data_IF_985899399954
#
_entry.id   IF_985899399954
#
_cell.length_a   1.000
_cell.length_b   1.000
_cell.length_c   1.000
_cell.angle_alpha   90.00
_cell.angle_beta   90.00
_cell.angle_gamma   90.00
#
_symmetry.space_group_name_H-M   'P 1'
#
loop_
_entity.id
_entity.type
_entity.pdbx_description
1 polymer ?
#
# COMPACT_ATOMS: atom_id res chain seq x y z
N UNK A 1 -31.07 -3.86 4.05
CA UNK A 1 -29.76 -3.88 3.05
C UNK A 1 -29.90 -2.36 2.00
N UNK A 2 -28.44 -1.97 2.39
CA UNK A 2 -28.39 -0.86 1.57
C UNK A 2 -28.47 -1.12 -0.12
N UNK A 3 -28.10 -0.28 -0.75
CA UNK A 3 -28.08 -0.11 -2.07
C UNK A 3 -26.74 -0.21 -2.45
N UNK A 4 -26.31 -1.46 -3.12
CA UNK A 4 -25.15 -1.91 -3.00
C UNK A 4 -23.98 -1.17 -4.43
N UNK A 5 -24.96 -0.67 -5.19
CA UNK A 5 -24.07 0.63 -6.09
C UNK A 5 -23.92 1.69 -5.58
N UNK A 6 -24.52 2.07 -4.30
CA UNK A 6 -24.23 3.12 -3.71
C UNK A 6 -23.25 2.75 -2.79
N UNK A 7 -23.57 1.97 -2.36
CA UNK A 7 -22.20 1.65 -1.26
C UNK A 7 -20.68 1.51 -1.84
N UNK A 8 -20.69 0.84 -3.54
CA UNK A 8 -19.55 0.64 -3.87
C UNK A 8 -19.05 2.04 -4.64
N UNK A 9 -19.72 3.33 -4.88
CA UNK A 9 -19.51 4.58 -4.92
C UNK A 9 -19.20 5.09 -3.69
N UNK A 10 -19.66 5.25 -2.36
CA UNK A 10 -19.38 5.50 -1.04
C UNK A 10 -17.63 4.92 -0.80
N UNK A 11 -17.54 3.49 -0.96
CA UNK A 11 -15.93 2.42 -0.57
C UNK A 11 -15.47 2.91 -1.77
N UNK A 12 -15.34 3.15 -2.88
CA UNK A 12 -14.48 3.11 -4.26
C UNK A 12 -14.91 4.78 -4.44
N UNK A 13 -14.16 5.91 -4.04
CA UNK A 13 -14.44 7.17 -5.07
C UNK A 13 -14.04 7.57 -6.39
N UNK A 14 -14.46 8.02 -7.75
CA UNK A 14 -13.91 8.21 -8.56
C UNK A 14 -12.27 8.55 -8.47
N UNK A 15 -11.59 7.84 -9.51
CA UNK A 15 -9.79 7.94 -9.28
C UNK A 15 -9.20 9.48 -9.48
N UNK A 16 -10.02 10.43 -9.22
CA UNK A 16 -9.16 11.75 -9.04
C UNK A 16 -8.17 12.08 -7.54
N UNK A 17 -7.76 12.84 -7.78
CA UNK A 17 -6.99 13.21 -6.87
C UNK A 17 -7.40 13.74 -5.65
N UNK A 18 -8.57 14.46 -6.09
CA UNK A 18 -9.29 15.32 -5.07
C UNK A 18 -10.43 14.49 -4.24
N UNK A 19 -10.84 13.39 -4.92
CA UNK A 19 -11.43 12.31 -4.03
C UNK A 19 -10.75 11.13 -3.47
N UNK A 20 -9.74 11.38 -3.49
CA UNK A 20 -8.64 10.17 -3.14
C UNK A 20 -7.73 9.90 -2.27
N UNK A 21 -7.44 11.77 -2.21
CA UNK A 21 -6.36 12.41 -1.18
C UNK A 21 -6.56 12.75 0.14
N UNK A 22 -6.25 11.58 0.95
CA UNK A 22 -6.96 11.57 2.26
C UNK A 22 -7.94 10.72 2.84
N UNK A 23 -8.46 10.07 1.69
CA UNK A 23 -9.73 9.26 1.85
C UNK A 23 -9.36 7.77 2.45
N UNK A 24 -10.44 7.55 3.65
CA UNK A 24 -10.62 6.05 3.94
C UNK A 24 -11.49 5.47 3.89
N UNK A 25 -12.21 4.29 3.64
CA UNK A 25 -13.30 3.57 3.28
C UNK A 25 -13.41 2.71 4.67
N UNK A 26 -12.45 2.77 5.00
CA UNK A 26 -12.46 2.21 6.72
C UNK A 26 -13.55 1.90 7.79
N UNK A 27 -13.84 2.63 7.88
CA UNK A 27 -15.57 3.26 8.81
C UNK A 27 -16.55 2.51 7.39
N UNK A 28 -16.73 2.87 6.46
CA UNK A 28 -17.96 2.01 5.85
C UNK A 28 -17.64 0.89 5.80
N UNK A 29 -16.50 0.34 5.40
CA UNK A 29 -16.22 -1.31 6.01
C UNK A 29 -16.53 -1.95 7.25
N UNK A 30 -16.28 -1.55 8.03
CA UNK A 30 -16.34 -1.76 9.46
C UNK A 30 -18.30 -2.09 9.68
N UNK A 31 -18.79 -0.61 8.89
CA UNK A 31 -20.04 -1.55 9.60
C UNK A 31 -20.99 -1.88 8.23
N UNK A 32 -20.48 -2.52 7.07
CA UNK A 32 -21.10 -3.61 6.61
C UNK A 32 -21.71 -4.91 6.99
N UNK A 33 -22.91 -5.07 6.78
CA UNK A 33 -23.66 -6.34 7.64
C UNK A 33 -22.80 -8.20 6.73
N UNK A 34 -22.99 -8.77 6.98
CA UNK A 34 -22.42 -9.95 6.59
C UNK A 34 -23.07 -10.52 4.85
N UNK A 35 -24.28 -9.90 4.46
CA UNK A 35 -25.01 -9.55 3.01
C UNK A 35 -24.40 -8.56 2.54
N UNK A 36 -23.85 -7.28 2.96
CA UNK A 36 -23.74 -6.40 2.10
C UNK A 36 -22.21 -6.68 1.89
N UNK A 37 -21.12 -6.98 3.27
CA UNK A 37 -20.12 -7.42 2.93
C UNK A 37 -19.62 -8.36 1.79
N UNK A 38 -20.57 -9.58 1.56
CA UNK A 38 -20.36 -10.51 0.60
C UNK A 38 -20.57 -9.73 -0.95
N UNK A 39 -21.96 -8.98 -1.31
CA UNK A 39 -22.16 -8.35 -2.01
C UNK A 39 -21.00 -7.56 -2.33
N UNK A 40 -20.40 -6.66 -1.72
CA UNK A 40 -18.99 -5.58 -1.60
C UNK A 40 -18.02 -6.47 -2.60
N UNK A 41 -17.41 -7.61 -1.69
CA UNK A 41 -16.53 -8.21 -1.92
C UNK A 41 -16.57 -9.02 -3.58
N UNK A 42 -17.28 -9.36 -3.77
CA UNK A 42 -17.87 -9.68 -5.02
C UNK A 42 -17.73 -8.58 -6.46
N UNK A 43 -18.39 -7.49 -6.25
CA UNK A 43 -18.99 -6.56 -6.86
C UNK A 43 -17.54 -5.67 -6.73
N UNK A 44 -16.57 -5.70 -6.28
CA UNK A 44 -14.94 -5.18 -6.00
C UNK A 44 -13.84 -5.90 -7.15
N UNK A 45 -14.39 -7.35 -6.49
CA UNK A 45 -13.35 -8.48 -7.05
C UNK A 45 -13.96 -8.51 -8.77
N UNK A 46 -15.13 -8.33 -9.30
CA UNK A 46 -15.73 -8.26 -10.71
C UNK A 46 -15.17 -6.77 -11.22
N UNK A 47 -14.89 -5.27 -10.80
CA UNK A 47 -14.25 -3.92 -11.05
C UNK A 47 -12.80 -4.67 -11.26
N UNK A 48 -12.39 -5.01 -10.20
CA UNK A 48 -10.77 -5.12 -9.97
C UNK A 48 -10.51 -6.20 -11.32
N UNK A 49 -11.56 -6.64 -11.94
CA UNK A 49 -11.30 -7.74 -13.17
C UNK A 49 -11.07 -6.53 -14.74
N UNK A 50 -11.72 -5.85 -14.58
CA UNK A 50 -11.85 -4.85 -15.26
C UNK A 50 -10.67 -3.75 -15.11
N UNK A 51 -10.60 -3.02 -14.15
CA UNK A 51 -9.57 -2.10 -14.20
C UNK A 51 -9.13 -2.21 -13.13
N UNK A 52 -7.66 -1.39 -13.55
CA UNK A 52 -6.29 -1.40 -12.89
C UNK A 52 -6.56 -0.32 -11.84
N UNK A 53 -7.43 -0.66 -10.48
CA UNK A 53 -7.13 0.54 -9.32
C UNK A 53 -6.68 -0.15 -8.02
N UNK A 54 -5.91 1.02 -7.52
CA UNK A 54 -5.07 0.01 -6.47
C UNK A 54 -5.65 0.42 -5.34
N UNK A 55 -7.24 0.93 -5.27
CA UNK A 55 -7.89 1.20 -3.75
C UNK A 55 -8.54 0.03 -4.09
N UNK A 56 -9.27 -0.11 -5.31
CA UNK A 56 -10.10 -1.55 -4.91
C UNK A 56 -9.02 -2.42 -4.20
N UNK A 57 -7.49 -3.17 -4.76
CA UNK A 57 -6.93 -3.60 -4.39
C UNK A 57 -6.89 -3.38 -2.96
N UNK A 58 -6.68 -2.69 -2.08
CA UNK A 58 -5.91 -2.26 -0.92
C UNK A 58 -7.45 -2.23 -0.24
N UNK A 59 -8.86 -2.20 -0.53
CA UNK A 59 -9.88 -2.28 0.13
C UNK A 59 -10.36 -3.96 0.12
N UNK A 60 -9.64 -4.14 -0.56
CA UNK A 60 -10.14 -5.80 -0.78
C UNK A 60 -9.69 -6.84 0.09
N UNK A 61 -7.89 -6.14 0.53
CA UNK A 61 -7.18 -6.95 1.04
C UNK A 61 -7.68 -6.20 2.66
N UNK A 62 -7.92 -4.70 2.93
CA UNK A 62 -8.43 -4.42 4.39
C UNK A 62 -9.83 -5.23 4.56
N UNK A 63 -10.75 -5.93 4.01
CA UNK A 63 -11.79 -7.05 3.53
C UNK A 63 -11.05 -8.09 4.33
N UNK A 64 -10.35 -8.44 4.13
CA UNK A 64 -9.30 -9.79 4.57
C UNK A 64 -10.12 -10.82 3.02
N UNK A 65 -10.09 -10.25 2.18
CA UNK A 65 -11.04 -11.42 0.90
C UNK A 65 -9.97 -11.91 0.54
N UNK A 66 -9.67 -13.13 1.15
CA UNK A 66 -9.17 -14.49 -0.18
C UNK A 66 -9.62 -14.68 -0.98
N UNK A 67 -10.77 -14.51 -1.71
CA UNK A 67 -11.32 -14.36 -2.99
C UNK A 67 -10.70 -13.47 -3.63
N UNK A 68 -10.26 -12.54 -3.34
CA UNK A 68 -9.40 -11.53 -3.88
C UNK A 68 -8.27 -12.11 -4.82
N UNK A 69 -7.15 -13.15 -3.95
CA UNK A 69 -6.42 -13.72 -4.55
C UNK A 69 -5.90 -13.89 -6.04
N UNK A 70 -6.83 -14.72 -6.93
CA UNK A 70 -6.80 -14.65 -8.31
C UNK A 70 -6.69 -13.58 -8.98
N UNK A 71 -7.50 -12.21 -8.70
CA UNK A 71 -7.51 -11.48 -9.60
C UNK A 71 -6.67 -10.52 -9.07
N UNK A 72 -5.72 -10.30 -7.95
CA UNK A 72 -4.94 -9.66 -7.13
C UNK A 72 -3.13 -10.28 -7.83
N UNK A 73 -3.24 -11.58 -8.33
CA UNK A 73 -2.24 -12.61 -9.03
C UNK A 73 -2.27 -11.74 -10.54
N UNK A 74 -3.42 -11.56 -11.29
CA UNK A 74 -3.68 -10.95 -12.65
C UNK A 74 -2.79 -10.09 -12.74
N UNK A 75 -3.33 -9.16 -11.60
CA UNK A 75 -2.85 -7.60 -11.49
C UNK A 75 -1.37 -7.58 -11.20
N UNK A 76 -0.81 -8.35 -10.48
CA UNK A 76 0.41 -8.40 -10.48
C UNK A 76 1.49 -8.68 -11.98
N UNK A 77 0.82 -10.03 -12.15
CA UNK A 77 1.12 -10.65 -13.30
C UNK A 77 1.29 -9.12 -14.53
N UNK A 78 0.22 -8.69 -14.47
CA UNK A 78 0.35 -7.13 -15.87
C UNK A 78 1.38 -5.92 -15.38
N UNK A 79 1.88 -6.35 -14.84
CA UNK A 79 3.06 -4.69 -13.65
C UNK A 79 4.24 -4.97 -14.57
N UNK A 80 4.42 -3.92 -15.50
CA UNK A 80 6.11 -3.83 -16.15
C UNK A 80 6.56 -3.20 -14.95
N UNK A 81 6.17 -2.24 -14.09
CA UNK A 81 7.01 -1.04 -13.34
C UNK A 81 7.54 -1.70 -12.46
N UNK A 82 8.48 -1.90 -11.71
CA UNK A 82 9.09 -2.25 -10.10
C UNK A 82 8.03 -1.74 -9.16
N UNK A 83 7.81 -0.38 -9.20
CA UNK A 83 6.88 0.17 -8.48
C UNK A 83 5.55 -0.83 -7.94
N UNK A 84 5.06 -0.93 -9.41
CA UNK A 84 3.68 -1.83 -9.35
C UNK A 84 4.17 -3.43 -9.31
N UNK A 85 5.11 -4.08 -9.60
CA UNK A 85 5.39 -5.54 -9.08
C UNK A 85 5.42 -5.66 -7.63
N UNK A 86 6.04 -4.44 -6.59
CA UNK A 86 6.41 -4.54 -5.38
C UNK A 86 5.00 -4.19 -4.25
N UNK A 87 4.28 -3.05 -5.13
CA UNK A 87 2.89 -2.98 -4.32
C UNK A 87 2.22 -3.87 -4.44
N UNK A 88 1.93 -4.43 -5.87
CA UNK A 88 0.74 -5.34 -6.00
C UNK A 88 1.44 -7.10 -5.10
N UNK A 89 2.49 -7.38 -5.21
CA UNK A 89 2.99 -8.18 -4.34
C UNK A 89 2.79 -8.15 -2.96
N UNK A 90 2.64 -6.82 -2.80
CA UNK A 90 2.76 -6.94 -1.20
C UNK A 90 1.35 -7.08 -0.42
N UNK A 91 0.41 -6.90 -1.19
CA UNK A 91 -1.12 -6.80 -1.16
C UNK A 91 -1.81 -8.38 -0.84
N UNK A 92 -0.79 -9.10 -2.07
CA UNK A 92 -0.64 -10.61 -1.89
C UNK A 92 -0.47 -10.95 -0.47
N UNK A 93 0.83 -10.67 -0.61
CA UNK A 93 1.61 -11.36 0.74
C UNK A 93 0.76 -11.07 2.50
N UNK A 94 0.22 -9.59 2.12
CA UNK A 94 -1.10 -8.93 3.72
C UNK A 94 -2.25 -10.38 3.60
N UNK A 95 -2.84 -10.62 2.29
CA UNK A 95 -3.89 -11.41 2.64
C UNK A 95 -3.61 -12.56 2.97
N UNK A 96 -2.25 -13.26 2.64
CA UNK A 96 -1.38 -14.78 2.67
C UNK A 96 -0.50 -14.48 4.22
N UNK A 97 -0.77 -13.75 4.62
CA UNK A 97 -0.38 -13.71 6.07
C UNK A 97 1.25 -13.92 6.03
N UNK A 98 2.14 -13.53 5.16
CA UNK A 98 3.43 -13.98 4.19
C UNK A 98 3.58 -15.12 3.43
N UNK A 99 3.86 -14.53 2.11
CA UNK A 99 4.12 -15.07 0.89
C UNK A 99 5.94 -15.14 0.46
N UNK A 100 6.42 -16.46 0.78
CA UNK A 100 7.90 -16.58 0.10
C UNK A 100 8.00 -16.37 -1.64
N UNK A 101 7.43 -16.52 -1.57
CA UNK A 101 7.43 -16.03 -3.77
C UNK A 101 6.87 -14.51 -3.78
N UNK A 102 5.85 -13.90 -3.33
CA UNK A 102 5.69 -12.42 -3.29
C UNK A 102 6.97 -11.53 -2.53
N UNK A 103 8.00 -12.57 -1.64
CA UNK A 103 8.64 -11.73 -1.24
C UNK A 103 9.97 -11.43 -2.43
N UNK A 104 9.95 -12.35 -2.83
CA UNK A 104 10.81 -12.96 -3.93
C UNK A 104 10.78 -11.97 -4.84
N UNK A 105 9.54 -11.95 -5.52
CA UNK A 105 9.08 -10.97 -6.28
C UNK A 105 9.74 -9.56 -6.46
N UNK A 106 8.96 -9.03 -4.93
CA UNK A 106 9.28 -7.57 -4.65
C UNK A 106 10.44 -7.42 -4.18
N UNK A 107 11.31 -8.25 -3.80
CA UNK A 107 12.96 -8.38 -3.83
C UNK A 107 13.29 -8.20 -4.98
N UNK A 108 13.80 -8.87 -5.98
CA UNK A 108 13.65 -8.71 -7.36
C UNK A 108 13.50 -7.48 -8.13
N UNK A 109 12.52 -6.98 -7.91
CA UNK A 109 11.92 -5.72 -8.22
C UNK A 109 12.41 -4.71 -7.79
N UNK A 110 12.73 -4.68 -6.46
CA UNK A 110 13.27 -3.79 -5.36
C UNK A 110 14.81 -3.35 -5.89
N UNK A 111 15.43 -4.87 -5.97
CA UNK A 111 17.00 -4.63 -6.46
C UNK A 111 17.26 -4.15 -7.68
N UNK A 112 16.50 -3.99 -8.68
CA UNK A 112 16.53 -3.00 -9.78
C UNK A 112 15.43 -1.25 -10.03
N UNK A 113 15.24 -1.27 -8.74
CA UNK A 113 14.46 0.00 -8.54
C UNK A 113 15.32 1.13 -8.55
N UNK A 114 14.86 2.11 -8.91
CA UNK A 114 15.42 3.43 -9.33
C UNK A 114 14.58 4.54 -8.91
N UNK A 115 15.07 5.02 -8.18
CA UNK A 115 14.52 6.48 -7.32
C UNK A 115 14.74 7.71 -8.30
N UNK A 116 13.49 8.40 -8.96
CA UNK A 116 13.58 8.99 -9.71
C UNK A 116 13.09 10.37 -9.16
N UNK A 117 12.50 10.17 -8.32
CA UNK A 117 11.47 11.42 -7.01
C UNK A 117 11.39 11.25 -5.88
N UNK A 118 11.30 12.02 -5.36
CA UNK A 118 11.90 11.82 -4.03
C UNK A 118 10.36 11.20 -2.81
N UNK A 119 9.34 11.66 -3.63
CA UNK A 119 7.81 11.02 -3.32
C UNK A 119 7.94 9.75 -3.27
N UNK A 120 8.69 9.07 -4.54
CA UNK A 120 8.55 7.40 -4.22
C UNK A 120 9.08 6.83 -3.35
N UNK A 121 9.65 7.19 -2.48
CA UNK A 121 10.42 6.47 -0.67
C UNK A 121 9.45 5.87 -0.09
N UNK A 122 8.16 6.42 -0.20
CA UNK A 122 6.73 5.90 0.37
C UNK A 122 6.85 4.21 0.21
N UNK A 123 7.43 3.49 -1.36
CA UNK A 123 7.34 2.18 -1.26
C UNK A 123 8.32 1.62 -0.23
N UNK A 124 8.26 2.10 0.66
CA UNK A 124 9.54 1.21 1.63
C UNK A 124 8.47 0.78 2.82
N UNK A 125 7.07 1.24 2.89
CA UNK A 125 6.35 0.99 3.72
C UNK A 125 5.41 -0.22 3.30
N UNK A 126 5.52 -0.62 1.94
CA UNK A 126 5.24 -1.73 1.18
C UNK A 126 6.45 -2.95 1.66
N UNK A 127 7.51 -2.54 1.24
CA UNK A 127 8.34 -3.54 1.34
C UNK A 127 9.06 -4.05 3.02
N UNK A 128 8.40 -2.71 3.74
CA UNK A 128 8.51 -3.95 5.17
C UNK A 128 7.83 -4.42 5.71
N UNK A 129 6.49 -4.74 5.09
CA UNK A 129 5.43 -5.53 5.58
C UNK A 129 5.57 -7.12 5.16
N UNK A 130 6.97 -7.49 4.24
CA UNK A 130 7.06 -8.74 4.13
C UNK A 130 8.46 -9.10 5.49
N UNK A 131 8.60 -8.25 6.34
CA UNK A 131 9.19 -8.84 7.38
C UNK A 131 10.59 -9.39 6.83
N UNK A 132 10.84 -9.05 6.04
CA UNK A 132 12.38 -9.68 4.87
C UNK A 132 13.78 -9.32 5.49
N UNK A 133 14.67 -9.82 6.22
CA UNK A 133 16.29 -9.86 6.55
C UNK A 133 16.98 -9.15 5.58
N UNK A 134 16.14 -9.51 4.46
CA UNK A 134 17.22 -9.50 2.89
C UNK A 134 16.45 -7.69 2.61
N UNK A 135 15.27 -7.77 2.47
CA UNK A 135 14.76 -6.42 1.97
C UNK A 135 14.99 -5.10 2.65
N UNK A 136 15.32 -5.17 4.40
CA UNK A 136 15.94 -4.72 5.12
C UNK A 136 17.29 -4.33 5.38
N UNK A 137 18.13 -4.73 4.74
CA UNK A 137 19.36 -4.89 4.28
C UNK A 137 19.64 -3.69 3.12
N UNK A 138 18.44 -3.62 1.96
CA UNK A 138 18.14 -3.23 1.07
C UNK A 138 18.07 -2.13 1.30
N UNK A 139 17.00 -1.81 2.28
CA UNK A 139 16.39 -0.45 2.63
C UNK A 139 17.42 0.32 3.37
N UNK A 140 18.02 0.15 3.83
CA UNK A 140 19.79 0.99 4.69
C UNK A 140 20.68 0.94 3.97
N UNK A 141 20.43 0.73 2.41
CA UNK A 141 21.42 1.52 1.72
C UNK A 141 20.63 3.00 1.43
N UNK A 142 19.81 2.99 1.47
CA UNK A 142 18.64 4.52 1.32
C UNK A 142 18.46 5.09 2.99
N UNK A 143 19.62 4.91 3.39
CA UNK A 143 19.13 5.90 4.47
C UNK A 143 19.68 7.16 4.20
N UNK A 144 20.88 7.77 4.19
CA UNK A 144 21.51 8.91 3.34
C UNK A 144 21.35 9.08 1.85
N UNK A 145 20.15 8.85 1.16
CA UNK A 145 19.80 9.06 0.05
C UNK A 145 19.65 10.66 -0.25
N UNK A 146 20.03 10.86 -1.10
CA UNK A 146 20.66 12.34 -1.68
C UNK A 146 19.08 13.27 -2.03
N UNK A 147 18.20 12.23 -2.01
CA UNK A 147 16.19 12.27 -2.11
C UNK A 147 16.14 12.47 -0.51
N UNK A 148 15.85 13.54 0.02
CA UNK A 148 15.26 13.97 1.47
C UNK A 148 14.21 12.54 1.83
N UNK A 149 13.20 12.80 0.80
CA UNK A 149 12.04 11.74 1.62
C UNK A 149 12.22 10.57 1.12
N UNK A 150 13.08 10.15 0.20
CA UNK A 150 13.29 8.50 0.30
C UNK A 150 14.30 7.86 1.77
N UNK A 151 15.24 9.29 1.97
CA UNK A 151 15.95 8.64 2.84
C UNK A 151 14.84 9.18 4.27
N UNK A 152 14.07 9.66 4.22
CA UNK A 152 13.24 9.93 5.70
C UNK A 152 12.73 8.74 5.60
N UNK A 153 11.80 8.08 4.57
CA UNK A 153 11.09 6.97 4.62
C UNK A 153 11.95 5.79 5.16
N UNK A 154 13.49 5.75 4.30
CA UNK A 154 14.06 4.58 5.26
C UNK A 154 14.31 4.77 6.48
N UNK A 155 14.23 5.64 6.96
CA UNK A 155 14.56 6.03 7.98
C UNK A 155 13.66 5.37 9.23
N UNK A 156 12.26 6.05 8.60
CA UNK A 156 11.21 5.88 9.51
C UNK A 156 10.88 4.25 9.64
N UNK A 157 10.69 3.52 8.03
CA UNK A 157 10.36 1.59 8.46
C UNK A 157 11.77 0.97 9.43
N UNK A 158 12.91 1.38 9.46
CA UNK A 158 13.65 1.08 10.10
C UNK A 158 14.12 1.23 11.20
N UNK A 159 13.27 2.44 11.81
CA UNK A 159 13.12 2.57 13.01
C UNK A 159 15.10 3.09 13.68
N UNK A 160 15.54 3.53 12.18
CA UNK A 160 16.94 3.70 12.63
C UNK A 160 17.10 4.48 13.41
N UNK A 161 18.22 4.50 14.74
CA UNK A 161 18.14 4.75 15.79
C UNK A 161 17.16 5.21 16.29
N UNK A 162 15.72 4.96 16.57
CA UNK A 162 14.89 5.68 17.15
C UNK A 162 14.17 6.93 16.40
N UNK A 163 14.46 7.01 15.17
CA UNK A 163 14.10 7.91 14.28
C UNK A 163 12.83 8.41 14.50
N UNK A 164 11.82 6.93 14.43
CA UNK A 164 10.40 6.89 13.95
C UNK A 164 10.01 7.10 15.28
N UNK A 165 10.28 6.88 16.48
CA UNK A 165 10.35 6.90 17.91
C UNK A 165 10.36 8.73 18.04
N UNK A 166 11.45 9.07 17.98
CA UNK A 166 11.82 11.08 17.95
C UNK A 166 10.66 11.05 17.12
N UNK A 167 10.73 10.98 16.44
CA UNK A 167 9.51 11.69 15.04
C UNK A 167 8.02 11.53 15.89
N UNK A 168 7.58 10.77 15.99
CA UNK A 168 6.19 10.67 17.07
C UNK A 168 6.23 11.20 18.06
N UNK A 169 7.31 11.55 19.10
CA UNK A 169 7.20 12.08 20.54
C UNK A 169 7.57 13.43 20.14
N UNK A 170 7.78 14.18 18.57
CA UNK A 170 7.76 15.87 18.83
C UNK A 170 6.59 16.16 18.55
N UNK A 171 6.49 17.18 18.93
CA UNK A 171 4.92 17.60 18.72
C UNK A 171 4.56 18.41 17.54
N UNK A 172 3.46 18.08 16.68
CA UNK A 172 3.83 18.10 15.11
C UNK A 172 4.41 19.43 15.00
N UNK A 173 5.54 19.86 14.28
CA UNK A 173 5.90 21.15 13.70
C UNK A 173 4.99 21.22 12.46
N UNK A 174 4.43 22.65 12.35
CA UNK A 174 3.45 23.35 11.46
C UNK A 174 4.73 22.98 10.26
N UNK A 175 4.38 23.01 9.14
CA UNK A 175 5.44 22.58 7.85
C UNK A 175 6.28 23.74 7.80
N UNK A 176 5.69 24.97 8.20
CA UNK A 176 6.18 26.31 8.05
C UNK A 176 7.40 26.64 9.05
N UNK A 177 7.28 25.84 10.54
CA UNK A 177 8.16 26.23 11.26
C UNK A 177 9.75 25.67 11.18
N UNK A 178 10.29 25.03 9.41
CA UNK A 178 11.24 24.27 9.33
C UNK A 178 11.61 25.54 8.35
N UNK A 179 11.36 26.81 8.28
CA UNK A 179 11.36 27.80 7.40
C UNK A 179 12.44 29.00 8.44
N UNK A 180 12.18 29.00 9.23
CA UNK A 180 12.81 30.17 10.04
C UNK A 180 14.37 29.87 10.73
#
# INVERSE_FOLDING_TARGET
MRDIEKLIKEIIPPPTREEREGFTNDKIIAGLNKEEFLAVEKRLIEELEEKNDLLIGQTLVGMESENALPVLKKRLEKKDSHFGKITWATLINELKKGDSEMEKIAFEAFEKLEFIYAVQGCIFMDLIKFKSPRINKRIEKFIDHKYDLVAIHAKTVLNYNGYADSYNNSEPKKWWEVWK
#
